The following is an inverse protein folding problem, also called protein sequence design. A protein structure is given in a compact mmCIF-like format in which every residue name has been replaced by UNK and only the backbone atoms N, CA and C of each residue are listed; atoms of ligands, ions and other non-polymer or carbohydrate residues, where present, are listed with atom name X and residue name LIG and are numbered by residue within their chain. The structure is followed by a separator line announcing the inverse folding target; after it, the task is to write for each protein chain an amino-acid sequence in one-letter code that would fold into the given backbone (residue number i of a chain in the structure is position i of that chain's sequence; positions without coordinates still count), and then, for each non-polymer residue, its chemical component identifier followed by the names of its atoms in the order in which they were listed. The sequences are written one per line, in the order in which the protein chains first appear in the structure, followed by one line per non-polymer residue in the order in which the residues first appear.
data_IF_176391209106
#
_entry.id   IF_176391209106
#
_cell.length_a   1.000
_cell.length_b   1.000
_cell.length_c   1.000
_cell.angle_alpha   90.00
_cell.angle_beta   90.00
_cell.angle_gamma   90.00
#
_symmetry.space_group_name_H-M   'P 1'
#
loop_
_entity.id
_entity.type
_entity.pdbx_description
1 polymer ?
#
# COMPACT_ATOMS: atom_id res chain seq x y z
N UNK A 1 5.15 19.56 -4.62
CA UNK A 1 5.29 18.52 -5.29
C UNK A 1 4.65 18.58 -6.69
N UNK A 2 6.20 19.09 -7.94
CA UNK A 2 4.95 18.95 -9.12
C UNK A 2 4.65 17.62 -9.95
N UNK A 3 4.00 17.67 -10.65
CA UNK A 3 3.15 16.60 -11.43
C UNK A 3 4.17 15.60 -11.64
N UNK A 4 5.73 16.04 -11.95
CA UNK A 4 6.70 15.02 -12.75
C UNK A 4 7.08 14.38 -11.34
N UNK A 5 7.07 14.74 -10.19
CA UNK A 5 7.36 13.70 -8.63
C UNK A 5 6.23 12.56 -8.74
N UNK A 6 5.16 13.01 -8.80
CA UNK A 6 4.55 11.79 -8.95
C UNK A 6 3.96 10.71 -9.61
N UNK A 7 4.35 10.91 -10.66
CA UNK A 7 4.34 9.57 -11.80
C UNK A 7 5.88 9.11 -11.91
N UNK A 8 6.65 9.98 -11.68
CA UNK A 8 7.69 9.21 -11.26
C UNK A 8 7.66 8.25 -10.41
N UNK A 9 7.80 8.66 -9.09
CA UNK A 9 7.68 7.56 -8.59
C UNK A 9 6.48 6.60 -8.20
N UNK A 10 5.80 6.64 -8.47
CA UNK A 10 4.45 6.18 -9.31
C UNK A 10 4.88 4.45 -9.89
N UNK A 11 5.71 5.47 -11.30
CA UNK A 11 6.66 4.25 -11.93
C UNK A 11 7.28 3.65 -11.24
N UNK A 12 8.38 4.28 -10.39
CA UNK A 12 9.39 3.37 -9.58
C UNK A 12 8.50 2.57 -8.95
N UNK A 13 7.42 2.69 -8.18
CA UNK A 13 6.48 1.79 -7.39
C UNK A 13 6.11 0.44 -8.26
N UNK A 14 5.43 0.82 -9.83
CA UNK A 14 5.49 -0.28 -10.47
C UNK A 14 6.22 -1.08 -10.73
N UNK A 15 7.34 -0.19 -11.31
CA UNK A 15 8.74 -1.22 -11.44
C UNK A 15 9.46 -2.32 -10.23
N UNK A 16 9.61 -1.36 -9.03
CA UNK A 16 9.29 -2.89 -7.73
C UNK A 16 8.76 -3.51 -8.19
N UNK A 17 7.27 -3.12 -7.92
CA UNK A 17 6.10 -4.50 -8.06
C UNK A 17 6.02 -5.74 -8.82
N UNK A 18 6.78 -5.03 -10.36
CA UNK A 18 7.05 -5.76 -11.33
C UNK A 18 8.16 -6.96 -11.36
N UNK A 19 9.07 -6.45 -10.76
CA UNK A 19 10.48 -6.78 -10.56
C UNK A 19 10.29 -8.59 -9.82
N UNK A 20 9.48 -8.46 -8.76
CA UNK A 20 9.11 -9.02 -7.91
C UNK A 20 8.51 -10.63 -8.75
N UNK A 21 7.88 -10.24 -9.49
CA UNK A 21 7.42 -11.72 -10.89
C UNK A 21 6.44 -12.18 -10.01
N UNK A 22 5.51 -11.94 -9.25
CA UNK A 22 4.57 -12.16 -8.25
C UNK A 22 3.03 -11.89 -8.61
N UNK A 23 2.85 -11.06 -8.22
CA UNK A 23 1.49 -10.14 -8.77
C UNK A 23 1.63 -9.50 -10.08
N UNK A 24 0.93 -10.26 -11.25
CA UNK A 24 0.91 -9.18 -12.30
C UNK A 24 0.47 -7.22 -11.88
N UNK A 25 1.24 -6.67 -12.42
CA UNK A 25 1.31 -5.29 -12.61
C UNK A 25 1.41 -4.70 -14.18
N UNK A 26 0.89 -3.27 -14.30
CA UNK A 26 1.46 -3.19 -16.12
C UNK A 26 2.71 -2.86 -15.82
N UNK A 27 3.57 -3.41 -17.14
CA UNK A 27 4.89 -3.40 -17.33
C UNK A 27 5.29 -1.48 -17.50
N UNK A 28 6.03 -1.55 -16.55
CA UNK A 28 6.85 0.00 -16.66
C UNK A 28 7.75 -0.12 -18.01
N UNK A 29 7.57 0.98 -18.55
CA UNK A 29 8.48 1.53 -19.90
C UNK A 29 9.00 2.40 -19.79
N UNK A 30 8.86 3.90 -19.24
CA UNK A 30 9.28 4.53 -19.23
C UNK A 30 8.40 6.02 -18.16
N UNK A 31 9.15 6.91 -18.33
CA UNK A 31 8.55 8.48 -17.73
C UNK A 31 9.49 9.33 -18.16
N UNK A 32 9.11 10.86 -18.02
CA UNK A 32 9.66 11.60 -18.36
C UNK A 32 8.79 12.94 -18.31
N UNK A 33 8.97 14.02 -18.85
CA UNK A 33 8.77 15.49 -19.05
C UNK A 33 8.87 16.31 -20.41
N UNK A 34 7.98 16.47 -20.76
CA UNK A 34 7.68 16.95 -21.74
C UNK A 34 7.09 18.35 -22.33
N UNK A 35 7.50 19.57 -22.69
CA UNK A 35 6.91 21.15 -22.72
C UNK A 35 6.82 21.12 -20.83
N UNK A 36 5.43 21.30 -20.22
CA UNK A 36 4.92 21.79 -18.81
C UNK A 36 4.26 20.34 -18.41
N UNK A 37 4.31 19.38 -18.92
CA UNK A 37 3.72 18.17 -18.99
C UNK A 37 4.57 16.69 -18.55
N UNK A 38 4.31 16.26 -17.25
CA UNK A 38 4.98 14.68 -16.87
C UNK A 38 4.00 13.87 -17.26
N UNK A 39 4.33 12.60 -17.56
CA UNK A 39 3.85 11.18 -18.16
C UNK A 39 4.46 10.31 -17.82
N UNK A 40 3.96 9.34 -17.61
CA UNK A 40 4.74 7.50 -17.45
C UNK A 40 4.08 7.05 -18.27
N UNK A 41 4.75 5.63 -19.15
CA UNK A 41 4.47 4.79 -19.75
C UNK A 41 4.33 3.31 -19.55
N UNK A 42 2.96 3.15 -18.89
CA UNK A 42 3.27 1.71 -18.74
C UNK A 42 1.90 0.62 -19.40
N UNK A 43 1.82 -0.65 -19.53
CA UNK A 43 1.71 -1.61 -20.45
C UNK A 43 0.07 -1.23 -20.31
N UNK A 44 -0.85 -1.29 -21.23
CA UNK A 44 -1.73 -1.33 -21.53
C UNK A 44 -2.50 -2.32 -21.26
N UNK A 45 -3.42 -2.69 -19.38
CA UNK A 45 -4.04 -3.70 -19.37
C UNK A 45 -5.50 -4.51 -19.98
N UNK A 46 -5.48 -5.26 -21.00
CA UNK A 46 -6.79 -5.75 -21.54
C UNK A 46 -7.48 -6.46 -20.22
N UNK A 47 -8.56 -5.49 -19.47
CA UNK A 47 -9.41 -5.74 -18.42
C UNK A 47 -10.87 -6.47 -18.52
N UNK A 48 -11.34 -6.78 -17.97
CA UNK A 48 -12.82 -7.47 -17.95
C UNK A 48 -12.91 -8.87 -17.94
N UNK A 49 -11.64 -10.25 -17.70
CA UNK A 49 -12.39 -11.18 -17.56
C UNK A 49 -12.50 -11.28 -16.07
N UNK A 50 -12.22 -12.14 -15.58
CA UNK A 50 -12.57 -13.06 -14.24
C UNK A 50 -11.38 -13.77 -13.60
N UNK A 51 -10.32 -13.50 -13.09
CA UNK A 51 -9.77 -14.21 -12.01
C UNK A 51 -10.00 -15.09 -10.97
N UNK A 52 -8.91 -16.28 -11.16
CA UNK A 52 -9.88 -17.38 -9.83
C UNK A 52 -9.11 -16.25 -8.39
N UNK A 53 -9.62 -15.98 -7.63
CA UNK A 53 -10.01 -15.35 -5.95
C UNK A 53 -9.07 -16.13 -5.32
N UNK A 54 -8.67 -17.05 -5.30
CA UNK A 54 -7.83 -17.73 -4.42
C UNK A 54 -6.01 -18.12 -5.42
N UNK A 55 -6.09 -17.53 -6.65
CA UNK A 55 -4.98 -17.18 -7.48
C UNK A 55 -4.37 -15.83 -7.07
N UNK A 56 -5.44 -14.79 -7.08
CA UNK A 56 -5.09 -13.66 -6.38
C UNK A 56 -4.50 -13.37 -5.46
N UNK A 57 -5.31 -14.12 -4.19
CA UNK A 57 -4.89 -14.42 -2.87
C UNK A 57 -3.53 -14.80 -2.71
N UNK A 58 -2.72 -15.50 -3.59
CA UNK A 58 -1.46 -16.70 -3.78
C UNK A 58 -0.55 -15.52 -3.98
N UNK A 59 -0.77 -14.67 -5.11
CA UNK A 59 0.12 -13.96 -5.26
C UNK A 59 0.01 -12.93 -4.86
N UNK A 60 -0.56 -11.89 -4.24
CA UNK A 60 -0.67 -10.83 -3.36
C UNK A 60 0.57 -11.71 -2.14
N UNK A 61 0.08 -13.41 -1.37
CA UNK A 61 1.06 -13.47 -0.92
C UNK A 61 2.66 -13.67 -0.75
N UNK A 62 2.47 -14.37 -2.32
CA UNK A 62 3.84 -14.17 -3.63
C UNK A 62 4.52 -12.41 -2.81
N UNK A 63 4.40 -11.95 -3.58
CA UNK A 63 4.58 -10.11 -3.67
C UNK A 63 5.03 -10.09 -2.05
N UNK A 64 4.02 -9.90 -1.08
CA UNK A 64 4.49 -9.75 -0.02
C UNK A 64 5.08 -10.48 0.76
N UNK A 65 6.19 -11.78 -0.19
CA UNK A 65 7.40 -12.29 0.37
C UNK A 65 8.61 -11.34 0.19
N UNK A 66 8.59 -10.99 -0.76
CA UNK A 66 9.69 -9.86 -0.87
C UNK A 66 9.75 -8.60 -0.13
N UNK A 67 11.34 -8.61 0.51
CA UNK A 67 10.97 -7.41 2.05
C UNK A 67 12.12 -6.23 0.94
N UNK A 68 11.86 -5.63 2.21
CA UNK A 68 13.38 -4.32 1.95
C UNK A 68 14.80 -4.51 1.61
N UNK A 69 15.48 -3.94 1.26
CA UNK A 69 16.91 -4.58 0.38
C UNK A 69 17.31 -4.20 1.89
N UNK A 70 17.16 -3.18 2.24
CA UNK A 70 17.79 -3.16 4.09
C UNK A 70 17.32 -3.24 5.36
N UNK A 71 16.30 -3.81 4.93
CA UNK A 71 15.53 -4.67 6.49
C UNK A 71 14.95 -3.60 7.01
N UNK A 72 14.75 -2.29 6.74
CA UNK A 72 14.03 -1.14 7.45
C UNK A 72 12.55 -1.16 6.79
N UNK A 73 11.82 -0.31 7.15
CA UNK A 73 10.72 0.29 6.77
C UNK A 73 10.22 1.34 5.97
N UNK A 74 9.75 1.36 5.09
CA UNK A 74 9.72 2.57 3.96
C UNK A 74 10.27 2.87 2.54
N UNK A 75 10.64 4.00 2.08
CA UNK A 75 11.00 3.74 0.39
C UNK A 75 12.09 5.11 0.42
N UNK A 76 12.61 4.66 -0.96
CA UNK A 76 13.51 5.88 -1.19
C UNK A 76 13.25 7.24 -1.76
N UNK A 77 11.20 7.31 -1.77
CA UNK A 77 10.93 8.52 -2.54
C UNK A 77 9.59 8.78 -1.55
N UNK A 78 9.60 10.22 -1.39
CA UNK A 78 8.24 10.63 -0.74
C UNK A 78 7.02 10.10 -2.37
N UNK A 79 6.40 9.65 -2.19
CA UNK A 79 5.34 9.63 -3.15
C UNK A 79 3.77 10.25 -2.98
N UNK A 80 2.81 9.41 -3.16
CA UNK A 80 1.61 10.30 -3.07
C UNK A 80 0.59 8.73 -3.10
N UNK A 81 -0.60 8.79 -2.11
CA UNK A 81 -1.84 8.08 -2.05
C UNK A 81 -2.91 9.24 -2.69
N UNK A 82 -3.09 9.00 -3.64
CA UNK A 82 -4.26 9.51 -4.69
C UNK A 82 -3.66 10.66 -4.98
N UNK A 83 -3.68 12.31 -4.48
CA UNK A 83 -3.27 13.69 -4.89
C UNK A 83 -2.33 13.77 -3.12
N UNK A 84 -2.76 13.17 -2.29
CA UNK A 84 -2.03 13.42 -1.02
C UNK A 84 -0.80 12.75 -0.98
N UNK A 85 0.46 13.90 -0.43
CA UNK A 85 1.83 13.66 -0.20
C UNK A 85 2.54 12.20 0.62
N UNK A 86 2.80 10.90 0.46
CA UNK A 86 2.93 10.06 1.40
C UNK A 86 4.62 9.90 1.67
N UNK A 87 5.36 10.23 2.51
CA UNK A 87 6.59 10.51 3.05
C UNK A 87 7.04 9.03 3.48
N UNK A 88 7.93 8.44 3.31
CA UNK A 88 8.59 7.43 3.81
C UNK A 88 10.22 6.89 3.97
N UNK A 89 9.92 7.91 4.70
CA UNK A 89 11.44 7.96 5.40
C UNK A 89 11.74 6.69 5.82
N UNK A 90 13.22 5.87 5.80
CA UNK A 90 13.29 4.86 6.30
C UNK A 90 13.50 4.89 7.93
N UNK A 91 12.53 3.76 8.50
CA UNK A 91 12.40 3.71 9.97
C UNK A 91 13.02 2.15 10.11
N UNK A 92 13.55 2.58 11.49
CA UNK A 92 14.05 0.58 11.98
C UNK A 92 12.87 -0.26 12.29
N UNK A 93 11.66 0.60 13.22
CA UNK A 93 10.52 -0.18 13.55
C UNK A 93 9.69 0.49 12.27
N UNK A 94 8.39 -0.78 12.47
CA UNK A 94 7.43 -0.54 12.02
C UNK A 94 6.40 0.56 12.83
N UNK A 95 6.22 0.44 14.08
CA UNK A 95 6.00 1.25 14.94
C UNK A 95 6.04 2.69 15.03
N UNK A 96 7.74 3.05 14.87
CA UNK A 96 8.10 4.07 14.41
C UNK A 96 7.23 4.90 13.02
N UNK A 97 7.66 4.13 11.91
CA UNK A 97 7.17 4.34 10.76
C UNK A 97 5.59 4.55 10.76
N UNK A 98 5.13 3.88 10.84
CA UNK A 98 3.22 4.14 11.68
C UNK A 98 3.15 5.22 11.96
N UNK A 99 3.96 5.91 13.11
CA UNK A 99 3.54 6.87 14.34
C UNK A 99 4.37 8.33 13.18
N UNK A 100 5.32 8.04 12.47
CA UNK A 100 5.52 9.43 12.06
C UNK A 100 5.21 9.54 10.42
N UNK A 101 5.07 8.28 9.45
CA UNK A 101 4.97 8.56 8.15
C UNK A 101 4.05 8.27 7.91
N UNK A 102 2.65 7.73 8.45
CA UNK A 102 1.51 7.51 8.14
C UNK A 102 0.59 8.12 8.87
N UNK A 103 0.67 7.93 10.81
CA UNK A 103 -0.52 8.62 11.26
C UNK A 103 0.01 9.93 11.99
N UNK A 104 0.65 9.95 12.79
CA UNK A 104 1.15 11.26 12.54
C UNK A 104 0.90 12.43 11.32
N UNK A 105 1.73 11.92 10.05
CA UNK A 105 1.44 12.79 8.78
C UNK A 105 0.06 13.24 8.77
N UNK A 106 -0.98 12.30 8.70
CA UNK A 106 -2.41 12.37 8.31
C UNK A 106 -2.97 13.46 9.10
N UNK A 107 -2.45 13.58 10.70
CA UNK A 107 -3.21 13.90 12.06
C UNK A 107 -2.74 15.43 11.56
N UNK A 108 -1.45 15.78 11.29
CA UNK A 108 -0.81 17.06 10.53
C UNK A 108 -2.04 17.99 10.38
N UNK A 109 -1.70 16.65 8.80
CA UNK A 109 -2.85 17.37 6.90
C UNK A 109 -3.84 17.97 8.07
N UNK A 110 -4.45 16.84 8.41
CA UNK A 110 -6.03 17.45 8.82
C UNK A 110 -6.17 18.36 9.81
N UNK A 111 -5.24 18.36 10.69
CA UNK A 111 -5.24 19.66 11.87
C UNK A 111 -5.10 21.03 10.49
N UNK A 112 -4.05 20.78 9.58
CA UNK A 112 -3.70 22.45 9.00
C UNK A 112 -4.84 22.58 8.04
N UNK A 113 -6.09 21.26 7.68
CA UNK A 113 -6.77 21.63 6.64
C UNK A 113 -8.06 21.54 7.87
N UNK A 114 -8.17 22.47 9.15
CA UNK A 114 -8.91 23.16 9.82
C UNK A 114 -10.30 21.96 10.49
N UNK A 115 -9.20 20.58 10.40
CA UNK A 115 -9.54 19.63 11.68
C UNK A 115 -9.45 19.92 13.15
N UNK A 116 -10.22 19.14 14.14
CA UNK A 116 -9.71 19.66 15.71
C UNK A 116 -9.58 17.81 16.27
N UNK A 117 -8.99 17.67 16.07
CA UNK A 117 -8.27 16.52 17.04
C UNK A 117 -7.69 16.21 18.67
N UNK A 118 -8.40 17.22 19.57
CA UNK A 118 -7.69 17.41 20.40
C UNK A 118 -7.52 15.98 21.57
N UNK A 119 -7.47 14.58 21.18
CA UNK A 119 -7.28 13.17 21.39
C UNK A 119 -5.79 13.08 20.50
N UNK A 120 -5.70 13.19 19.85
CA UNK A 120 -4.66 12.87 18.86
C UNK A 120 -2.97 12.17 19.02
N UNK A 121 -2.66 13.23 19.99
CA UNK A 121 -1.39 12.38 20.90
C UNK A 121 -1.40 11.31 21.79
N UNK A 122 -2.97 11.20 21.90
CA UNK A 122 -3.04 10.02 23.45
C UNK A 122 -3.30 8.84 22.06
N UNK A 123 -4.18 9.04 20.96
CA UNK A 123 -4.57 8.61 20.03
C UNK A 123 -2.94 7.71 19.15
N UNK A 124 -2.28 8.62 18.89
CA UNK A 124 -0.57 8.33 18.57
C UNK A 124 0.20 7.22 19.56
N UNK A 125 -0.03 7.28 20.90
CA UNK A 125 1.00 7.01 22.01
C UNK A 125 0.05 5.40 21.83
N UNK A 126 -1.50 5.11 21.98
CA UNK A 126 -1.99 4.22 21.98
C UNK A 126 -1.69 3.14 21.06
N UNK A 127 -1.79 3.59 19.64
CA UNK A 127 -1.56 2.89 18.08
C UNK A 127 -0.03 2.39 18.28
N UNK A 128 1.01 3.44 18.74
CA UNK A 128 2.36 3.45 18.54
C UNK A 128 2.22 1.87 19.46
N UNK A 129 1.83 1.95 20.65
CA UNK A 129 2.04 0.66 21.97
C UNK A 129 1.51 -0.25 21.52
N UNK A 130 0.39 -0.53 20.40
CA UNK A 130 0.03 -1.79 20.36
C UNK A 130 0.85 -2.55 18.88
N UNK A 131 1.31 -1.51 17.67
CA UNK A 131 2.59 -1.55 17.32
C UNK A 131 3.65 -1.87 17.19
N UNK A 132 3.99 -1.59 18.78
CA UNK A 132 5.77 -2.18 19.16
C UNK A 132 5.51 -3.37 19.51
N UNK A 133 4.08 -3.86 19.76
CA UNK A 133 3.80 -5.51 20.13
C UNK A 133 4.12 -6.75 19.04
N UNK A 134 3.82 -5.89 17.79
CA UNK A 134 3.40 -6.47 16.59
C UNK A 134 4.93 -6.55 15.49
N UNK A 135 5.19 -8.43 15.26
CA UNK A 135 6.70 -8.64 14.77
C UNK A 135 6.21 -8.67 13.63
N UNK A 136 6.46 -7.76 12.42
CA UNK A 136 6.24 -7.90 10.81
C UNK A 136 7.43 -7.84 10.60
N UNK A 137 7.50 -8.07 8.67
CA UNK A 137 8.32 -7.57 7.84
C UNK A 137 8.44 -6.25 7.27
N UNK A 138 9.22 -5.79 6.52
CA UNK A 138 9.42 -4.76 5.80
C UNK A 138 8.78 -5.46 4.29
N UNK A 139 7.83 -5.91 4.03
CA UNK A 139 7.10 -6.53 2.68
C UNK A 139 7.04 -5.35 1.83
N UNK A 140 6.99 -5.49 0.69
CA UNK A 140 6.11 -5.43 -0.93
C UNK A 140 4.91 -5.02 -0.34
N UNK A 141 4.47 -3.54 -0.32
CA UNK A 141 2.86 -3.35 -0.25
C UNK A 141 2.32 -2.20 -1.24
N UNK A 142 1.51 -2.99 -1.85
CA UNK A 142 0.81 -1.69 -2.99
C UNK A 142 0.14 -0.29 -2.45
N UNK A 143 0.30 -0.69 -1.00
CA UNK A 143 -0.41 0.56 -0.29
C UNK A 143 -1.39 1.49 -0.20
N UNK A 144 -2.29 0.90 -0.91
CA UNK A 144 -3.72 1.78 -1.84
C UNK A 144 -4.14 0.82 -2.23
N UNK A 145 -4.52 -0.40 -1.89
CA UNK A 145 -5.02 -2.13 -2.27
C UNK A 145 -6.42 -1.79 -2.41
N UNK A 146 -6.92 -1.06 -2.56
CA UNK A 146 -9.16 -1.29 -2.73
C UNK A 146 -9.47 -1.74 -3.99
N UNK A 147 -10.69 -2.07 -4.01
CA UNK A 147 -11.21 -3.56 -5.28
C UNK A 147 -11.14 -2.41 -6.35
N UNK A 148 -11.17 -1.16 -6.16
CA UNK A 148 -10.51 -0.39 -7.79
C UNK A 148 -9.30 -0.57 -8.07
N UNK A 149 -8.66 -0.95 -7.56
CA UNK A 149 -7.42 -1.18 -7.59
C UNK A 149 -6.87 -2.57 -7.99
N UNK A 150 -7.52 -3.78 -8.47
CA UNK A 150 -7.85 -5.11 -8.30
C UNK A 150 -8.43 -5.40 -9.21
N UNK A 151 -8.17 -6.15 -10.40
CA UNK A 151 -8.22 -6.13 -11.03
C UNK A 151 -8.44 -7.79 -12.55
N UNK A 152 -8.97 -8.27 -13.52
CA UNK A 152 -8.52 -9.87 -14.13
C UNK A 152 -8.15 -8.87 -15.89
N UNK A 153 -7.24 -9.39 -15.77
CA UNK A 153 -7.08 -9.22 -17.80
C UNK A 153 -8.64 -10.34 -18.41
N UNK A 154 -8.73 -10.34 -19.51
CA UNK A 154 -9.78 -11.23 -19.97
C UNK A 154 -8.70 -12.37 -20.08
N UNK A 155 -7.63 -12.58 -20.30
CA UNK A 155 -7.16 -14.31 -20.13
C UNK A 155 -7.39 -14.75 -18.81
N UNK A 156 -7.65 -13.92 -17.51
CA UNK A 156 -7.81 -14.36 -16.70
C UNK A 156 -7.01 -14.41 -15.56
N UNK A 157 -5.91 -13.53 -15.86
CA UNK A 157 -4.98 -13.27 -14.98
C UNK A 157 -5.59 -12.18 -13.86
N UNK A 158 -5.12 -12.34 -12.77
CA UNK A 158 -5.17 -11.40 -11.41
C UNK A 158 -3.96 -10.53 -11.31
N UNK A 159 -4.91 -8.55 -11.16
CA UNK A 159 -3.76 -7.49 -11.97
C UNK A 159 -3.97 -6.77 -10.54
N UNK A 160 -3.17 -6.17 -10.22
CA UNK A 160 -3.06 -4.63 -9.37
C UNK A 160 -2.65 -3.35 -9.81
N UNK A 161 -2.98 -2.63 -10.15
CA UNK A 161 -2.20 -1.37 -10.67
C UNK A 161 -2.70 -0.15 -9.45
N UNK A 162 -1.89 1.25 -9.89
CA UNK A 162 -2.10 2.31 -9.55
C UNK A 162 -1.75 2.13 -7.92
N UNK A 163 -0.51 1.95 -7.40
CA UNK A 163 0.18 1.81 -6.39
C UNK A 163 0.35 2.91 -5.47
N UNK A 164 0.17 2.93 -4.18
CA UNK A 164 0.78 3.97 -3.23
C UNK A 164 2.04 3.07 -2.36
N UNK A 165 3.10 2.74 -3.26
CA UNK A 165 4.41 1.52 -2.96
C UNK A 165 5.24 1.99 -1.63
N UNK A 166 5.55 1.29 -1.16
CA UNK A 166 6.31 1.27 0.01
C UNK A 166 6.93 -0.14 0.56
N UNK A 167 8.06 -0.26 1.73
CA UNK A 167 8.18 -1.24 2.26
C UNK A 167 7.95 -1.45 3.75
N UNK A 168 6.30 -1.86 3.88
CA UNK A 168 5.55 -2.18 4.95
C UNK A 168 5.12 -3.55 5.61
N UNK A 169 4.45 -3.49 7.11
CA UNK A 169 3.32 -4.29 7.19
C UNK A 169 2.39 -4.89 6.34
N UNK A 170 2.62 -6.10 5.43
CA UNK A 170 1.49 -6.59 4.24
C UNK A 170 0.18 -6.76 5.00
N UNK A 171 -0.24 -6.57 6.36
CA UNK A 171 -1.77 -6.53 6.79
C UNK A 171 -2.04 -4.87 6.16
N UNK A 172 -1.40 -4.00 5.84
CA UNK A 172 -2.22 -2.68 5.53
C UNK A 172 -2.70 -3.18 4.19
N UNK A 173 -2.36 -3.23 3.05
CA UNK A 173 -3.40 -4.65 1.99
C UNK A 173 -4.19 -4.74 2.27
N UNK A 174 -3.97 -5.86 3.28
CA UNK A 174 -5.33 -6.87 3.68
C UNK A 174 -6.13 -5.79 4.28
N UNK A 175 -6.14 -4.72 5.01
CA UNK A 175 -6.75 -3.79 5.60
C UNK A 175 -7.43 -3.21 4.64
N UNK A 176 -7.04 -2.80 3.63
CA UNK A 176 -7.52 -1.51 2.61
C UNK A 176 -8.70 -2.82 1.95
N UNK A 177 -8.10 -3.79 1.30
CA UNK A 177 -9.04 -4.82 0.95
C UNK A 177 -10.70 -5.06 1.03
N UNK A 178 -10.48 -4.94 2.28
CA UNK A 178 -11.57 -4.90 3.01
C UNK A 178 -12.82 -3.46 3.32
N UNK A 179 -11.43 -2.09 3.44
CA UNK A 179 -12.70 -0.89 3.61
C UNK A 179 -13.65 -0.71 3.12
N UNK A 180 -13.60 -0.33 1.78
CA UNK A 180 -14.31 0.02 0.41
C UNK A 180 -15.48 -1.12 -0.36
N UNK A 181 -15.22 -2.38 0.78
CA UNK A 181 -15.68 -3.64 0.15
C UNK A 181 -14.49 -4.51 0.24
N UNK A 182 -15.37 -5.89 0.24
CA UNK A 182 -14.60 -7.44 0.65
C UNK A 182 -13.92 -8.02 -0.67
N UNK A 183 -12.69 -8.63 -1.12
CA UNK A 183 -12.67 -9.57 -2.12
C UNK A 183 -13.47 -10.71 -1.54
N UNK A 184 -13.60 -11.92 -2.80
CA UNK A 184 -13.98 -13.12 -2.21
C UNK A 184 -13.69 -13.86 -1.17
N UNK A 185 -14.10 -14.73 -0.51
CA UNK A 185 -13.36 -15.30 0.62
C UNK A 185 -12.24 -16.54 0.53
N UNK A 186 -12.68 -17.01 -0.62
CA UNK A 186 -11.64 -18.21 -1.80
C UNK A 186 -10.08 -16.86 -1.55
N UNK A 187 -10.46 -15.53 -1.89
CA UNK A 187 -8.65 -14.68 -1.79
C UNK A 187 -7.95 -14.67 -0.34
N UNK A 188 -8.67 -14.38 0.29
CA UNK A 188 -8.67 -14.66 2.12
C UNK A 188 -8.09 -15.50 2.63
N UNK A 189 -8.34 -16.57 2.20
CA UNK A 189 -8.34 -18.01 2.65
C UNK A 189 -7.00 -18.45 1.84
N UNK A 190 -6.66 -18.43 0.76
CA UNK A 190 -5.84 -18.92 -0.06
C UNK A 190 -4.49 -17.32 0.51
N UNK A 191 -4.79 -16.35 0.64
CA UNK A 191 -3.40 -15.59 1.08
C UNK A 191 -3.28 -16.36 2.49
N UNK A 192 -4.19 -16.67 3.32
CA UNK A 192 -4.60 -16.99 4.68
C UNK A 192 -2.93 -18.32 5.21
N UNK A 193 -3.53 -19.18 3.76
CA UNK A 193 -2.50 -20.40 4.31
C UNK A 193 -1.15 -20.35 3.66
N UNK A 194 -0.46 -19.00 3.43
CA UNK A 194 0.92 -18.84 2.97
C UNK A 194 1.36 -17.69 4.54
N UNK A 195 0.19 -16.54 5.04
CA UNK A 195 0.15 -15.50 5.93
C UNK A 195 -0.89 -15.99 6.89
N UNK A 196 -0.98 -16.72 7.76
CA UNK A 196 -2.15 -16.79 8.88
C UNK A 196 -2.45 -15.44 9.64
N UNK A 197 -3.72 -15.39 9.82
CA UNK A 197 -3.83 -13.62 10.81
C UNK A 197 -2.87 -13.53 12.10
N UNK A 198 -2.35 -12.85 12.32
CA UNK A 198 -2.07 -13.05 13.94
C UNK A 198 -2.29 -12.52 14.85
N UNK A 199 -2.13 -12.80 16.40
CA UNK A 199 -3.02 -12.14 17.49
C UNK A 199 -3.23 -10.56 17.26
N UNK A 200 -4.50 -10.32 17.76
CA UNK A 200 -4.43 -8.94 17.30
C UNK A 200 -4.95 -7.97 16.11
N UNK A 201 -4.89 -9.15 14.94
CA UNK A 201 -5.48 -8.34 13.62
C UNK A 201 -6.28 -7.34 13.61
N UNK A 202 -7.30 -7.57 13.88
CA UNK A 202 -8.51 -6.96 14.15
C UNK A 202 -8.26 -5.26 14.37
N UNK A 203 -7.38 -5.34 15.57
CA UNK A 203 -7.11 -4.17 15.88
C UNK A 203 -6.32 -3.52 14.95
N UNK A 204 -5.05 -4.17 14.23
CA UNK A 204 -4.67 -3.57 13.60
C UNK A 204 -5.46 -3.10 12.24
N UNK A 205 -6.28 -4.16 11.84
CA UNK A 205 -6.93 -3.88 10.68
C UNK A 205 -7.72 -2.00 11.30
N UNK A 206 -8.43 -1.94 11.99
CA UNK A 206 -8.97 -0.75 12.35
C UNK A 206 -8.05 0.21 12.18
N UNK A 207 -6.77 0.47 12.81
CA UNK A 207 -5.52 1.05 12.72
C UNK A 207 -5.02 1.63 11.32
N UNK A 208 -4.79 0.85 10.73
CA UNK A 208 -4.40 0.63 9.13
C UNK A 208 -5.19 1.45 8.08
N UNK A 209 -6.54 0.93 8.23
CA UNK A 209 -8.01 1.43 7.60
C UNK A 209 -7.94 2.91 8.20
N UNK A 210 -7.45 3.64 9.66
CA UNK A 210 -7.84 5.34 9.81
C UNK A 210 -7.02 5.96 8.98
N UNK A 211 -5.73 5.12 8.43
CA UNK A 211 -5.01 6.02 7.82
C UNK A 211 -5.79 6.58 6.73
N UNK A 212 -6.16 5.59 5.91
CA UNK A 212 -6.91 5.86 4.04
C UNK A 212 -8.22 6.77 4.54
N UNK A 213 -8.99 6.35 5.93
CA UNK A 213 -9.95 7.28 6.07
C UNK A 213 -9.86 9.15 6.85
N UNK A 214 -8.77 8.64 7.06
CA UNK A 214 -7.86 10.41 7.37
C UNK A 214 -7.50 11.02 5.91
N UNK A 215 -7.28 10.72 5.06
CA UNK A 215 -6.83 10.57 3.44
C UNK A 215 -8.15 11.32 2.82
N UNK A 216 -9.21 10.59 2.80
CA UNK A 216 -10.45 11.17 2.21
C UNK A 216 -10.77 12.66 2.63
#
# INVERSE_FOLDING_TARGET
LGGWDMLSTEYEGIKVMHDTKSSKVPEPSCYGSADYNSFAVVEKLNLGGRADPALAGRKLAEMHSHTSPNGKFGWDFTNTCGATPQPNQWCDTWAEFWDTQRLGHMLDLADKSGGNFPEAAELRAKVKSILEKHECLPSAVHGDLWGGNIGSTKEGDPVIYDPAFYYGDREVDIAMTKLFGSQYGEFYKAYDEVYPPKEGWQQRETIYNLYHILNH
#
